data_IF_183474561198
#
_entry.id   IF_183474561198
#
_cell.length_a   1.000
_cell.length_b   1.000
_cell.length_c   1.000
_cell.angle_alpha   90.00
_cell.angle_beta   90.00
_cell.angle_gamma   90.00
#
_symmetry.space_group_name_H-M   'P 1'
#
loop_
_entity.id
_entity.type
_entity.pdbx_description
1 polymer ?
#
# COMPACT_ATOMS: atom_id res chain seq x y z
N UNK A 1 25.64 -2.89 27.84
CA UNK A 1 24.27 -1.88 27.45
C UNK A 1 23.14 -3.12 27.02
N UNK A 2 21.99 -3.02 27.44
CA UNK A 2 21.00 -3.96 26.91
C UNK A 2 20.00 -3.52 25.82
N UNK A 3 19.32 -3.46 24.85
CA UNK A 3 18.60 -2.80 23.83
C UNK A 3 17.21 -3.03 24.93
N UNK A 4 16.55 -1.93 25.23
CA UNK A 4 15.37 -1.81 25.87
C UNK A 4 14.85 -2.83 24.60
N UNK A 5 14.05 -3.77 24.45
CA UNK A 5 12.93 -4.44 23.79
C UNK A 5 11.66 -3.14 23.57
N UNK A 6 11.81 -3.04 22.16
CA UNK A 6 10.07 -2.06 22.23
C UNK A 6 9.33 -3.32 22.00
N UNK A 7 8.22 -2.58 22.96
CA UNK A 7 7.45 -3.68 23.51
C UNK A 7 6.38 -3.31 22.28
N UNK A 8 6.07 -4.78 21.98
CA UNK A 8 5.37 -5.10 20.60
C UNK A 8 4.03 -4.34 20.65
N UNK A 9 3.59 -3.85 19.57
CA UNK A 9 2.42 -2.73 19.60
C UNK A 9 1.54 -3.81 19.74
N UNK A 10 0.33 -3.98 19.81
CA UNK A 10 -0.44 -5.00 19.39
C UNK A 10 -0.84 -4.12 18.29
N UNK A 11 -1.04 -5.42 17.27
CA UNK A 11 -1.43 -5.24 15.71
C UNK A 11 -2.40 -5.93 15.48
N UNK A 12 -3.44 -5.49 14.75
CA UNK A 12 -4.32 -6.45 13.82
C UNK A 12 -4.04 -6.66 12.65
N UNK A 13 -3.73 -7.96 12.10
CA UNK A 13 -3.21 -8.35 10.75
C UNK A 13 -4.26 -8.50 10.39
N UNK A 14 -4.73 -8.09 8.77
CA UNK A 14 -5.46 -8.37 7.79
C UNK A 14 -4.80 -9.35 6.38
N UNK A 15 -3.85 -9.79 6.21
CA UNK A 15 -3.36 -10.11 5.12
C UNK A 15 -4.72 -10.27 4.06
N UNK A 16 -4.26 -9.99 2.74
CA UNK A 16 -5.19 -10.86 1.56
C UNK A 16 -4.29 -10.99 0.58
N UNK A 17 -4.59 -12.40 0.39
CA UNK A 17 -3.46 -12.69 -0.81
C UNK A 17 -3.88 -12.34 -1.83
N UNK A 18 -2.92 -11.91 -2.95
CA UNK A 18 -2.68 -11.37 -4.61
C UNK A 18 -3.21 -12.60 -5.43
N UNK A 19 -3.16 -14.09 -5.09
CA UNK A 19 -3.35 -15.21 -5.85
C UNK A 19 -3.65 -16.07 -4.59
N UNK A 20 -4.64 -17.29 -5.37
CA UNK A 20 -4.98 -18.09 -4.81
C UNK A 20 -4.69 -19.40 -5.75
N UNK A 21 -3.93 -20.56 -4.93
CA UNK A 21 -4.29 -21.47 -5.61
C UNK A 21 -5.18 -22.74 -5.86
N UNK A 22 -5.09 -22.91 -7.68
CA UNK A 22 -5.89 -23.23 -8.26
C UNK A 22 -6.26 -24.93 -7.23
N UNK A 23 -5.79 -25.22 -6.86
CA UNK A 23 -5.74 -26.68 -5.75
C UNK A 23 -6.54 -26.26 -5.20
N UNK A 24 -6.68 -25.50 -4.36
CA UNK A 24 -7.22 -24.58 -3.14
C UNK A 24 -9.12 -24.60 -3.54
N UNK A 25 -8.83 -23.37 -5.02
CA UNK A 25 -10.12 -22.99 -5.24
C UNK A 25 -10.77 -23.07 -6.86
N UNK A 26 -10.41 -24.81 -6.95
CA UNK A 26 -10.36 -25.52 -8.83
C UNK A 26 -11.80 -24.51 -9.78
N UNK A 27 -13.03 -24.17 -8.93
CA UNK A 27 -14.00 -23.47 -9.68
C UNK A 27 -13.82 -22.02 -9.62
N UNK A 28 -12.50 -21.25 -8.98
CA UNK A 28 -12.44 -19.56 -8.76
C UNK A 28 -12.23 -19.16 -10.63
N UNK A 29 -12.91 -18.59 -10.81
CA UNK A 29 -13.10 -17.50 -12.21
C UNK A 29 -11.82 -16.68 -12.24
N UNK A 30 -11.17 -16.21 -12.89
CA UNK A 30 -10.09 -15.00 -12.64
C UNK A 30 -10.91 -14.03 -12.81
N UNK A 31 -10.24 -12.78 -11.97
CA UNK A 31 -11.46 -11.92 -11.95
C UNK A 31 -10.64 -10.32 -12.39
N UNK A 32 -11.66 -9.55 -12.92
CA UNK A 32 -11.08 -7.96 -13.40
C UNK A 32 -10.05 -7.90 -12.55
N UNK A 33 -8.84 -7.50 -13.09
CA UNK A 33 -8.11 -6.77 -12.39
C UNK A 33 -7.86 -5.05 -12.37
N UNK A 34 -7.76 -4.44 -11.42
CA UNK A 34 -7.68 -2.78 -11.56
C UNK A 34 -6.43 -1.93 -11.92
N UNK A 35 -6.44 -1.61 -13.24
CA UNK A 35 -5.06 -0.82 -13.57
C UNK A 35 -4.81 -0.49 -12.89
N UNK A 36 -5.14 0.64 -11.70
CA UNK A 36 -4.65 0.90 -10.76
C UNK A 36 -3.64 0.31 -9.89
N UNK A 37 -3.85 -1.16 -10.01
CA UNK A 37 -3.10 -1.99 -9.09
C UNK A 37 -2.14 -2.87 -9.58
N UNK A 38 -2.42 -2.75 -10.51
CA UNK A 38 -1.26 -3.60 -11.37
C UNK A 38 -1.21 -2.54 -12.81
N UNK A 39 0.17 -1.81 -12.84
CA UNK A 39 0.30 -0.60 -13.28
C UNK A 39 1.83 -1.20 -14.55
N UNK A 40 1.90 -2.19 -13.98
CA UNK A 40 3.04 -3.23 -14.99
C UNK A 40 1.97 -4.60 -15.52
N UNK A 41 0.91 -5.00 -15.18
CA UNK A 41 0.01 -5.99 -15.68
C UNK A 41 0.76 -6.94 -15.36
N UNK A 42 1.36 -7.35 -14.02
CA UNK A 42 1.62 -8.65 -13.86
C UNK A 42 0.58 -9.38 -12.84
N UNK A 43 -0.51 -8.85 -12.76
CA UNK A 43 -1.70 -9.81 -11.86
C UNK A 43 -2.32 -9.91 -13.39
N UNK A 44 -2.48 -9.48 -14.25
CA UNK A 44 -3.06 -9.80 -15.61
C UNK A 44 -2.35 -11.07 -16.35
N UNK A 45 -0.80 -10.67 -16.25
CA UNK A 45 0.01 -11.83 -16.57
C UNK A 45 -0.27 -13.22 -16.41
N UNK A 46 0.07 -12.79 -15.42
CA UNK A 46 0.07 -14.27 -14.35
C UNK A 46 -1.24 -15.22 -14.16
N UNK A 47 -2.38 -14.72 -14.02
CA UNK A 47 -3.60 -15.19 -14.53
C UNK A 47 -3.76 -15.78 -16.17
N UNK A 48 -3.03 -15.11 -17.13
CA UNK A 48 -3.11 -15.20 -18.66
C UNK A 48 -1.55 -17.01 -18.23
N UNK A 49 -1.05 -16.48 -17.92
CA UNK A 49 0.20 -17.30 -17.81
C UNK A 49 0.52 -18.69 -17.13
N UNK A 50 0.00 -18.81 -16.15
CA UNK A 50 0.20 -19.40 -15.20
C UNK A 50 -1.06 -20.19 -14.89
N UNK A 51 -0.90 -21.80 -14.95
CA UNK A 51 -2.79 -22.29 -14.89
C UNK A 51 -2.74 -22.85 -13.28
N UNK A 52 -1.69 -22.84 -12.89
CA UNK A 52 -1.77 -22.92 -10.94
C UNK A 52 -2.04 -22.28 -9.83
N UNK A 53 -2.28 -20.63 -10.64
CA UNK A 53 -2.72 -19.58 -9.45
C UNK A 53 -4.09 -18.91 -10.31
N UNK A 54 -4.96 -18.23 -9.54
CA UNK A 54 -5.93 -17.54 -10.01
C UNK A 54 -5.82 -16.41 -8.68
N UNK A 55 -5.85 -15.19 -9.21
CA UNK A 55 -6.40 -13.90 -8.77
C UNK A 55 -7.72 -13.35 -9.45
N UNK A 56 -8.71 -14.15 -8.32
CA UNK A 56 -10.04 -14.28 -8.32
C UNK A 56 -10.62 -13.11 -7.40
N UNK A 57 -12.06 -13.33 -7.30
CA UNK A 57 -13.14 -12.28 -6.27
C UNK A 57 -12.67 -11.86 -5.37
N UNK A 58 -12.46 -13.03 -4.50
CA UNK A 58 -11.76 -13.22 -3.01
C UNK A 58 -10.16 -12.59 -2.66
N UNK A 59 -9.62 -12.48 -4.10
CA UNK A 59 -8.51 -11.69 -4.15
C UNK A 59 -8.30 -10.20 -4.12
N UNK A 60 -9.88 -9.45 -4.31
CA UNK A 60 -9.74 -8.10 -4.58
C UNK A 60 -9.93 -7.54 -3.39
N UNK A 61 -8.89 -6.28 -2.68
CA UNK A 61 -8.96 -5.58 -1.76
C UNK A 61 -10.31 -4.49 -2.72
N UNK A 62 -11.14 -3.83 -2.27
CA UNK A 62 -11.96 -2.80 -2.79
C UNK A 62 -11.65 -1.10 -1.88
N UNK A 63 -11.16 -0.33 -2.27
CA UNK A 63 -10.49 0.61 -1.54
C UNK A 63 -11.57 1.79 -1.74
N UNK A 64 -12.17 2.50 -1.48
CA UNK A 64 -13.39 3.49 -1.53
C UNK A 64 -12.71 4.66 -0.63
N UNK A 65 -13.50 6.15 -0.79
CA UNK A 65 -13.66 7.18 -0.01
C UNK A 65 -15.12 7.70 -0.09
N UNK A 66 -15.44 7.79 1.63
CA UNK A 66 -16.99 8.28 1.77
C UNK A 66 -17.28 9.44 1.05
N UNK A 67 -18.42 9.83 0.38
CA UNK A 67 -18.52 11.32 0.17
C UNK A 67 -20.10 11.53 0.02
N UNK A 68 -20.21 13.11 0.35
CA UNK A 68 -21.47 13.22 0.79
C UNK A 68 -22.16 13.43 -1.20
N UNK A 69 -23.51 13.08 -1.56
CA UNK A 69 -23.84 13.42 -3.15
C UNK A 69 -24.54 14.62 -2.79
N UNK A 70 -25.39 15.16 -4.04
CA UNK A 70 -26.00 16.41 -3.83
C UNK A 70 -27.48 16.46 -3.12
N UNK A 71 -27.72 15.02 -2.56
CA UNK A 71 -28.58 15.24 -2.04
C UNK A 71 -28.28 14.51 -0.31
N UNK A 72 -27.40 15.00 -0.14
CA UNK A 72 -26.81 14.54 1.31
C UNK A 72 -26.23 13.05 1.96
N UNK A 73 -26.47 12.42 1.09
CA UNK A 73 -26.55 11.08 1.27
C UNK A 73 -24.93 10.30 1.11
N UNK A 74 -24.77 9.69 2.08
CA UNK A 74 -23.21 8.91 2.14
C UNK A 74 -23.16 8.23 0.79
N UNK A 75 -22.16 7.97 -0.20
CA UNK A 75 -21.72 7.35 -1.13
C UNK A 75 -20.53 7.20 -0.91
N UNK A 76 -19.88 5.58 -0.90
CA UNK A 76 -18.45 5.31 -1.40
C UNK A 76 -18.28 5.21 -3.04
N UNK A 77 -17.38 6.43 -3.03
CA UNK A 77 -16.43 6.02 -4.57
C UNK A 77 -15.58 5.79 -4.64
N UNK A 78 -14.88 4.76 -5.45
CA UNK A 78 -13.85 3.62 -5.46
C UNK A 78 -12.77 4.77 -5.32
N UNK A 79 -11.61 4.41 -5.01
CA UNK A 79 -10.30 5.53 -5.32
C UNK A 79 -9.02 4.36 -5.63
N UNK A 80 -8.07 4.66 -5.74
CA UNK A 80 -6.87 4.16 -5.81
C UNK A 80 -6.35 4.03 -4.16
N UNK A 81 -5.51 3.04 -4.19
CA UNK A 81 -5.05 2.52 -2.77
C UNK A 81 -4.14 4.00 -2.44
N UNK A 82 -3.05 4.43 -3.48
CA UNK A 82 -2.63 5.51 -3.50
C UNK A 82 -2.68 6.56 -2.77
N UNK A 83 -4.00 6.61 -2.57
CA UNK A 83 -5.16 7.99 -2.32
C UNK A 83 -4.67 7.86 -0.52
N UNK A 84 -4.55 6.70 -0.32
CA UNK A 84 -4.74 6.30 1.46
C UNK A 84 -3.30 6.50 1.89
N UNK A 85 -3.28 7.62 3.38
CA UNK A 85 -1.74 7.32 3.92
C UNK A 85 -1.69 7.29 5.24
N UNK A 86 -0.72 7.31 6.02
CA UNK A 86 -0.91 7.14 7.35
C UNK A 86 -1.22 8.49 8.21
N UNK A 87 -2.14 8.59 9.13
CA UNK A 87 -3.11 9.40 9.75
C UNK A 87 -4.19 9.61 9.54
N UNK A 88 -5.03 8.57 7.97
CA UNK A 88 -5.97 9.10 7.86
C UNK A 88 -6.63 8.06 8.37
N UNK A 89 -8.26 8.67 8.56
CA UNK A 89 -9.22 7.93 9.27
C UNK A 89 -10.17 6.87 8.36
N UNK A 90 -9.87 5.64 8.64
CA UNK A 90 -10.50 4.23 7.38
C UNK A 90 -11.56 3.44 8.29
N UNK A 91 -12.44 3.15 7.60
CA UNK A 91 -13.68 1.99 7.91
C UNK A 91 -12.84 0.68 6.84
N UNK A 92 -12.37 -0.50 8.04
CA UNK A 92 -11.83 -1.67 7.42
C UNK A 92 -13.26 -2.64 7.21
N UNK A 93 -13.52 -3.16 6.34
CA UNK A 93 -13.85 -4.61 6.32
C UNK A 93 -13.50 -5.50 6.33
N UNK A 94 -13.17 -6.91 6.92
CA UNK A 94 -12.69 -8.05 7.12
C UNK A 94 -13.54 -9.59 6.99
N UNK A 95 -13.24 -10.24 6.17
CA UNK A 95 -13.59 -11.61 6.25
C UNK A 95 -12.97 -12.40 7.11
N UNK A 96 -13.64 -12.89 7.93
CA UNK A 96 -12.92 -14.21 8.89
C UNK A 96 -13.00 -15.51 8.25
N UNK A 97 -11.92 -15.99 8.27
CA UNK A 97 -12.29 -17.45 7.59
C UNK A 97 -11.29 -18.64 8.52
N UNK A 98 -12.22 -19.58 9.60
CA UNK A 98 -11.92 -20.44 9.87
C UNK A 98 -11.91 -21.63 9.23
N UNK A 99 -10.88 -22.50 9.45
CA UNK A 99 -10.45 -23.97 8.88
C UNK A 99 -9.41 -24.37 9.63
N UNK A 100 -9.79 -26.02 9.86
CA UNK A 100 -9.26 -26.81 10.74
C UNK A 100 -8.88 -28.04 9.63
N UNK A 101 -8.02 -28.49 10.50
CA UNK A 101 -7.25 -30.22 10.17
C UNK A 101 -7.34 -30.94 11.34
N UNK A 102 -7.98 -32.02 11.51
CA UNK A 102 -7.98 -32.65 12.63
C UNK A 102 -8.61 -31.58 14.06
N UNK A 103 -7.95 -31.89 15.40
CA UNK A 103 -8.42 -31.18 16.36
C UNK A 103 -7.90 -29.25 16.22
N UNK A 104 -7.00 -28.85 15.69
CA UNK A 104 -6.97 -27.69 15.14
C UNK A 104 -8.00 -27.25 14.36
N UNK A 105 -8.12 -25.85 14.98
CA UNK A 105 -9.23 -24.77 13.85
C UNK A 105 -8.19 -23.74 14.47
N UNK A 106 -7.80 -23.19 13.13
CA UNK A 106 -7.27 -21.64 13.09
C UNK A 106 -8.18 -20.89 12.28
N UNK A 107 -8.48 -19.43 12.57
CA UNK A 107 -8.82 -18.73 11.98
C UNK A 107 -7.88 -17.59 11.41
N UNK A 108 -8.25 -16.73 10.39
CA UNK A 108 -7.23 -16.03 9.42
C UNK A 108 -7.96 -14.63 9.07
N UNK A 109 -8.08 -13.81 9.69
CA UNK A 109 -8.88 -12.31 8.85
C UNK A 109 -8.61 -11.85 7.28
N UNK A 110 -9.09 -11.73 6.74
CA UNK A 110 -9.02 -11.52 5.09
C UNK A 110 -9.22 -10.09 4.62
N UNK A 111 -8.59 -8.92 4.25
CA UNK A 111 -8.68 -7.82 3.96
C UNK A 111 -9.92 -7.47 3.23
N UNK A 112 -11.13 -7.34 3.22
CA UNK A 112 -12.00 -6.63 2.03
C UNK A 112 -12.21 -5.81 1.43
N UNK A 113 -12.41 -5.15 2.57
CA UNK A 113 -12.12 -3.14 1.96
C UNK A 113 -11.48 -2.06 2.61
N UNK A 114 -10.84 -1.21 2.67
CA UNK A 114 -10.55 0.33 2.96
C UNK A 114 -11.48 1.56 2.54
N UNK A 115 -11.99 2.25 3.41
CA UNK A 115 -12.97 3.59 3.22
C UNK A 115 -12.87 4.41 3.79
N UNK A 116 -11.99 5.68 3.01
CA UNK A 116 -11.39 6.40 3.71
C UNK A 116 -12.90 7.12 4.22
N UNK A 117 -12.72 7.92 5.57
CA UNK A 117 -13.71 8.06 6.37
C UNK A 117 -13.29 9.91 6.66
N UNK A 118 -11.96 10.31 6.79
CA UNK A 118 -11.77 11.72 7.07
C UNK A 118 -10.30 11.14 6.53
N UNK A 119 -9.54 12.63 5.74
CA UNK A 119 -8.30 12.84 5.17
C UNK A 119 -7.85 13.82 5.67
N UNK A 120 -8.40 14.61 6.66
CA UNK A 120 -7.88 16.11 6.76
C UNK A 120 -6.34 15.55 7.05
N UNK A 121 -5.64 15.11 7.76
CA UNK A 121 -4.69 15.06 8.11
C UNK A 121 -3.76 14.75 7.04
N UNK A 122 -4.28 14.13 5.77
CA UNK A 122 -3.06 14.85 4.14
C UNK A 122 -3.38 15.35 3.89
N UNK A 123 -4.47 16.28 4.12
CA UNK A 123 -4.48 17.54 2.91
C UNK A 123 -4.06 18.04 4.03
N UNK A 124 -3.44 18.47 5.44
CA UNK A 124 -2.91 19.43 6.02
C UNK A 124 -1.36 19.16 5.94
N UNK A 125 -0.67 18.00 5.46
CA UNK A 125 0.04 17.79 4.99
C UNK A 125 0.65 18.35 3.88
N UNK A 126 -0.06 17.81 3.06
CA UNK A 126 -0.18 18.59 1.50
C UNK A 126 -0.15 19.87 1.29
N UNK A 127 -0.88 20.50 2.23
CA UNK A 127 -0.86 22.25 1.71
C UNK A 127 0.43 22.30 2.60
N UNK A 128 0.78 22.20 3.60
CA UNK A 128 2.08 22.07 4.13
C UNK A 128 3.21 22.52 3.11
N UNK A 129 3.01 20.92 2.61
CA UNK A 129 4.27 20.37 1.72
C UNK A 129 4.21 21.71 0.21
N UNK A 130 2.82 22.08 0.03
CA UNK A 130 3.38 23.02 -0.97
C UNK A 130 3.21 24.23 -0.44
N UNK A 131 3.38 24.90 0.48
CA UNK A 131 3.35 25.94 1.18
C UNK A 131 5.03 25.73 1.07
N UNK A 132 5.87 24.77 1.56
CA UNK A 132 6.98 24.97 1.82
C UNK A 132 7.95 25.11 0.33
N UNK A 133 7.34 24.21 -0.43
CA UNK A 133 8.17 24.36 -1.72
C UNK A 133 7.80 25.91 -2.75
N UNK A 134 6.56 26.67 -2.34
CA UNK A 134 6.28 27.97 -3.31
C UNK A 134 7.70 28.63 -2.09
N UNK A 135 7.81 28.63 -0.97
CA UNK A 135 9.06 28.93 -0.32
C UNK A 135 10.72 28.46 -0.96
N UNK A 136 10.83 27.40 -1.23
CA UNK A 136 12.17 26.99 -1.87
C UNK A 136 12.01 27.59 -3.47
N UNK A 137 11.39 27.98 -4.13
CA UNK A 137 11.57 28.81 -5.39
C UNK A 137 12.06 30.16 -5.22
N UNK A 138 11.46 30.76 -3.80
CA UNK A 138 12.36 31.96 -3.77
C UNK A 138 13.38 32.13 -3.20
N UNK A 139 13.96 30.78 -2.34
CA UNK A 139 15.66 30.51 -1.92
C UNK A 139 15.74 28.86 -2.49
N UNK A 140 16.47 29.30 -3.69
CA UNK A 140 17.54 27.93 -3.80
C UNK A 140 18.45 28.38 -2.88
N UNK A 141 18.50 27.45 -1.68
CA UNK A 141 20.41 27.69 -1.35
C UNK A 141 21.41 26.50 -2.56
N UNK A 142 22.03 27.17 -2.89
CA UNK A 142 23.06 26.52 -3.87
C UNK A 142 23.86 25.73 -3.14
N UNK A 143 24.12 24.82 -2.69
CA UNK A 143 24.88 23.94 -1.86
C UNK A 143 25.90 23.36 -2.76
N UNK A 144 27.01 24.79 -2.82
CA UNK A 144 27.89 24.61 -3.39
C UNK A 144 28.70 23.19 -2.78
N UNK A 145 28.78 22.30 -3.67
CA UNK A 145 30.23 20.91 -3.22
C UNK A 145 31.34 21.56 -3.17
N UNK A 146 31.48 21.40 -2.02
CA UNK A 146 33.09 21.25 -2.14
C UNK A 146 34.00 19.87 -2.26
N UNK A 147 34.09 20.08 -3.49
CA UNK A 147 35.40 19.27 -4.29
C UNK A 147 36.84 19.23 -3.46
N UNK A 148 37.47 18.28 -2.74
CA UNK A 148 38.69 18.61 -2.30
C UNK A 148 39.45 17.86 -3.10
N UNK A 149 40.27 18.84 -3.73
CA UNK A 149 41.42 18.18 -4.72
C UNK A 149 42.66 17.65 -3.47
N UNK A 150 43.16 16.52 -3.86
CA UNK A 150 44.45 16.34 -3.42
C UNK A 150 45.20 16.12 -4.30
N UNK A 151 46.28 16.25 -4.58
CA UNK A 151 47.41 16.77 -5.82
C UNK A 151 47.91 15.69 -4.90
N UNK A 152 48.09 14.82 -5.06
CA UNK A 152 49.48 13.97 -5.14
C UNK A 152 50.26 13.91 -6.31
N UNK A 153 51.04 15.13 -5.91
CA UNK A 153 52.73 14.75 -6.62
C UNK A 153 52.83 13.65 -6.88
N UNK A 154 53.08 12.40 -7.67
CA UNK A 154 53.88 11.36 -7.52
C UNK A 154 55.07 11.89 -8.68
N UNK A 155 56.53 12.68 -7.96
CA UNK A 155 57.38 12.19 -8.65
C UNK A 155 58.15 10.65 -7.94
N UNK A 156 58.24 10.26 -9.40
CA UNK A 156 59.20 8.80 -9.71
C UNK A 156 59.98 9.47 -11.12
N UNK A 157 61.38 9.97 -10.02
CA UNK A 157 62.77 9.64 -11.51
C UNK A 157 63.07 8.30 -11.41
N UNK A 158 63.21 8.57 -12.82
CA UNK A 158 65.17 8.11 -13.32
C UNK A 158 65.45 8.77 -14.17
#
# INVERSE_FOLDING_TARGET
>A
MATKGMAERPMLEMPNRIFTPKVEAPNMNPATVNPEMDENGFIERINATNGMFVYGEENIVLYGEERMDATGRKKTVRIPPQRLHVGDIVDIAFSMVAFGRGSELKARLLLRNITLLDATHTQKWLKEKVKAQSLNIRMQPTLKRRLKFEDDEENTGK
#
